data_IF_662250175461
#
_entry.id   IF_662250175461
#
_cell.length_a   1.000
_cell.length_b   1.000
_cell.length_c   1.000
_cell.angle_alpha   90.00
_cell.angle_beta   90.00
_cell.angle_gamma   90.00
#
_symmetry.space_group_name_H-M   'P 1'
#
loop_
_entity.id
_entity.type
_entity.pdbx_description
1 polymer ?
#
# COMPACT_ATOMS: atom_id res chain seq x y z
N UNK A 1 3.00 -4.16 17.53
CA UNK A 1 3.33 -3.41 16.16
C UNK A 1 4.19 -4.27 15.18
N UNK A 2 4.98 -5.69 15.52
CA UNK A 2 6.08 -6.46 14.75
C UNK A 2 4.75 -7.37 13.90
N UNK A 3 3.41 -7.85 14.77
CA UNK A 3 2.73 -8.57 13.43
C UNK A 3 2.03 -7.77 12.57
N UNK A 4 1.72 -6.89 12.62
CA UNK A 4 1.23 -5.69 11.46
C UNK A 4 1.96 -5.56 10.21
N UNK A 5 3.84 -5.67 10.21
CA UNK A 5 4.04 -5.78 9.18
C UNK A 5 3.83 -6.65 8.28
N UNK A 6 4.50 -8.33 9.27
CA UNK A 6 4.05 -9.49 9.02
C UNK A 6 2.68 -9.47 7.92
N UNK A 7 1.39 -9.41 8.02
CA UNK A 7 0.15 -9.05 7.33
C UNK A 7 0.31 -8.18 6.03
N UNK A 8 0.64 -6.98 6.38
CA UNK A 8 1.20 -6.19 5.30
C UNK A 8 1.90 -6.62 4.36
N UNK A 9 3.16 -7.41 4.45
CA UNK A 9 3.49 -8.10 3.25
C UNK A 9 3.12 -9.68 2.98
N UNK A 10 2.16 -10.04 3.85
CA UNK A 10 1.71 -11.38 2.66
C UNK A 10 0.40 -10.44 1.70
N UNK A 11 0.17 -9.46 2.49
CA UNK A 11 -1.34 -9.05 1.40
C UNK A 11 -0.45 -8.34 0.03
N UNK A 12 0.71 -7.95 0.38
CA UNK A 12 1.33 -7.47 -0.98
C UNK A 12 1.10 -8.00 -2.43
N UNK A 13 0.70 -9.41 -2.14
CA UNK A 13 0.60 -10.46 -3.36
C UNK A 13 -0.77 -10.25 -3.99
N UNK A 14 -1.27 -9.26 -3.21
CA UNK A 14 -2.89 -8.77 -3.44
C UNK A 14 -3.33 -7.56 -4.04
N UNK A 15 -1.74 -6.86 -4.63
CA UNK A 15 -1.67 -5.54 -4.95
C UNK A 15 -3.00 -5.47 -6.16
N UNK A 16 -3.32 -3.85 -6.55
CA UNK A 16 -3.52 -2.88 -5.43
C UNK A 16 -3.82 -3.16 -4.66
N UNK A 17 -3.75 -2.35 -3.27
CA UNK A 17 -4.52 -2.61 -2.32
C UNK A 17 -5.14 -1.03 -1.74
N UNK A 18 -6.10 -1.32 -1.00
CA UNK A 18 -6.43 -0.18 -0.13
C UNK A 18 -6.98 -0.13 1.58
N UNK A 19 -6.26 0.38 1.80
CA UNK A 19 -6.48 0.20 3.37
C UNK A 19 -7.40 1.36 3.76
N UNK A 20 -8.14 1.35 4.85
CA UNK A 20 -9.42 1.98 5.58
C UNK A 20 -8.85 1.95 7.16
N UNK A 21 -8.45 3.17 7.48
CA UNK A 21 -8.42 3.37 9.68
C UNK A 21 -9.61 3.96 9.91
N UNK A 22 -10.28 3.17 11.07
CA UNK A 22 -11.33 3.75 11.92
C UNK A 22 -11.00 3.89 12.95
N UNK A 23 -11.20 4.72 13.59
CA UNK A 23 -11.93 4.81 14.87
C UNK A 23 -13.09 4.47 15.22
N UNK A 24 -13.41 3.13 16.59
CA UNK A 24 -14.67 2.55 16.54
C UNK A 24 -15.20 3.99 17.52
N UNK A 25 -16.02 4.60 18.02
CA UNK A 25 -16.68 5.34 18.73
C UNK A 25 -17.70 4.69 20.09
N UNK A 26 -16.80 4.18 20.69
CA UNK A 26 -17.50 3.95 22.06
C UNK A 26 -16.58 3.45 22.96
N UNK A 27 -15.89 4.06 24.11
CA UNK A 27 -15.39 3.78 24.92
C UNK A 27 -14.28 3.52 25.43
N UNK A 28 -13.64 3.17 24.03
CA UNK A 28 -11.58 2.74 24.45
C UNK A 28 -10.97 2.65 22.91
N UNK A 29 -10.18 3.31 22.33
CA UNK A 29 -8.88 2.83 21.73
C UNK A 29 -9.02 1.98 21.03
N UNK A 30 -10.27 1.41 20.05
CA UNK A 30 -9.98 0.38 18.99
C UNK A 30 -9.92 0.83 18.38
N UNK A 31 -9.05 0.52 17.00
CA UNK A 31 -8.63 0.70 15.84
C UNK A 31 -9.13 -0.48 14.55
N UNK A 32 -10.34 0.06 14.09
CA UNK A 32 -10.90 -0.93 13.20
C UNK A 32 -9.76 -0.62 11.73
N UNK A 33 -8.71 -1.79 11.32
CA UNK A 33 -8.12 -1.63 9.40
C UNK A 33 -8.66 -2.91 9.22
N UNK A 34 -9.18 -2.13 8.05
CA UNK A 34 -10.06 -2.53 7.07
C UNK A 34 -8.86 -2.55 5.56
N UNK A 35 -8.67 -4.30 4.74
CA UNK A 35 -7.73 -4.36 3.80
C UNK A 35 -8.74 -4.82 2.55
N UNK A 36 -8.51 -4.04 1.93
CA UNK A 36 -9.73 -4.64 0.45
C UNK A 36 -8.52 -4.73 -0.70
N UNK A 37 -8.68 -5.42 -2.14
CA UNK A 37 -8.06 -5.30 -2.53
C UNK A 37 -8.60 -3.45 -3.61
N UNK A 38 -7.94 -2.56 -4.17
CA UNK A 38 -8.14 -1.28 -4.37
C UNK A 38 -8.88 -1.82 -5.75
N UNK A 39 -10.29 -1.58 -5.78
CA UNK A 39 -11.00 -1.51 -7.15
C UNK A 39 -10.88 -0.23 -8.20
N UNK A 40 -10.18 0.14 -8.80
CA UNK A 40 -9.37 1.30 -9.14
C UNK A 40 -10.87 1.54 -10.01
N UNK A 41 -11.54 0.88 -10.45
CA UNK A 41 -13.17 1.29 -11.09
C UNK A 41 -14.08 2.13 -10.14
N UNK A 42 -14.22 1.39 -8.74
CA UNK A 42 -15.12 1.96 -7.98
C UNK A 42 -15.31 2.93 -7.16
N UNK A 43 -14.16 3.39 -7.21
CA UNK A 43 -13.07 5.00 -6.32
C UNK A 43 -14.21 5.62 -5.95
N UNK A 44 -14.94 6.25 -7.44
CA UNK A 44 -15.70 7.52 -7.31
C UNK A 44 -17.31 6.96 -6.61
N UNK A 45 -17.38 5.89 -6.58
CA UNK A 45 -19.20 5.27 -5.76
C UNK A 45 -18.85 5.38 -4.32
N UNK A 46 -17.39 4.63 -4.26
CA UNK A 46 -16.77 4.58 -2.38
C UNK A 46 -16.84 5.77 -1.91
N UNK A 47 -16.45 7.08 -2.51
CA UNK A 47 -16.24 8.69 -2.01
C UNK A 47 -17.57 9.02 -2.48
N UNK A 48 -18.65 8.73 -3.05
CA UNK A 48 -19.59 9.44 -2.68
C UNK A 48 -20.91 8.72 -1.44
N UNK A 49 -20.58 7.71 -1.22
CA UNK A 49 -20.82 6.61 -0.71
C UNK A 49 -20.81 7.75 1.43
N UNK A 50 -19.28 8.03 1.26
CA UNK A 50 -18.81 9.08 2.34
C UNK A 50 -19.49 10.06 2.34
N UNK A 51 -19.26 11.07 1.36
CA UNK A 51 -19.73 12.26 0.92
C UNK A 51 -21.38 11.75 1.41
N UNK A 52 -22.32 11.35 0.85
CA UNK A 52 -23.60 11.34 0.95
C UNK A 52 -23.68 10.55 2.70
N UNK A 53 -23.37 9.96 3.66
CA UNK A 53 -23.42 9.72 4.67
C UNK A 53 -23.79 8.42 4.62
N UNK A 54 -23.91 7.66 3.55
CA UNK A 54 -24.38 5.98 3.61
C UNK A 54 -23.12 5.40 4.67
N UNK A 55 -22.12 5.93 4.39
CA UNK A 55 -21.01 5.08 5.32
C UNK A 55 -20.29 5.96 6.13
N UNK A 56 -19.89 5.37 7.26
CA UNK A 56 -18.62 6.34 7.76
C UNK A 56 -17.40 6.16 7.17
N UNK A 57 -17.01 7.60 7.30
CA UNK A 57 -15.61 8.19 6.49
C UNK A 57 -14.80 7.54 7.46
N UNK A 58 -13.34 7.05 6.86
CA UNK A 58 -12.62 6.42 7.62
C UNK A 58 -11.24 7.78 8.56
N UNK A 59 -11.09 7.34 8.96
CA UNK A 59 -9.84 8.69 9.97
C UNK A 59 -8.45 8.18 8.94
N UNK A 60 -7.99 7.13 8.22
CA UNK A 60 -7.15 7.44 7.26
C UNK A 60 -7.32 5.96 6.32
N UNK A 61 -6.61 6.77 5.22
CA UNK A 61 -6.43 6.03 4.18
C UNK A 61 -4.80 5.17 3.69
N UNK A 62 -4.68 4.33 3.75
CA UNK A 62 -3.33 3.73 2.43
C UNK A 62 -3.91 3.07 1.51
N UNK A 63 -3.21 3.33 0.22
CA UNK A 63 -2.85 2.58 -0.68
C UNK A 63 -1.54 2.60 -1.12
N UNK A 64 -1.55 1.02 -1.83
CA UNK A 64 -0.35 0.45 -2.66
C UNK A 64 -0.72 -0.38 -3.59
N UNK A 65 0.28 0.19 -4.61
CA UNK A 65 0.43 -0.31 -5.95
C UNK A 65 1.58 -0.89 -6.25
N UNK A 66 2.25 -1.53 -7.24
CA UNK A 66 3.37 -2.10 -7.71
C UNK A 66 3.98 -1.32 -8.65
N UNK A 67 4.98 -0.63 -8.36
CA UNK A 67 5.49 0.26 -9.94
C UNK A 67 6.07 -0.39 -10.95
N UNK A 68 5.66 -0.66 -11.98
CA UNK A 68 6.43 -0.72 -13.34
C UNK A 68 7.96 -0.79 -13.44
N UNK A 69 8.53 -1.88 -13.72
CA UNK A 69 9.98 -1.63 -13.67
C UNK A 69 10.10 -1.45 -14.89
N UNK A 70 10.51 -0.57 -15.80
CA UNK A 70 11.16 -0.38 -17.08
C UNK A 70 12.59 -0.96 -16.92
N UNK A 71 12.72 -2.06 -16.84
CA UNK A 71 14.07 -2.55 -17.47
C UNK A 71 14.10 -4.12 -17.71
N UNK A 72 14.47 -3.69 -19.26
CA UNK A 72 15.08 -4.77 -20.33
C UNK A 72 15.86 -5.50 -18.86
N UNK A 73 15.19 -7.00 -19.46
CA UNK A 73 15.46 -7.84 -18.64
C UNK A 73 15.68 -8.86 -20.07
N UNK A 74 16.38 -8.47 -21.18
CA UNK A 74 16.90 -9.06 -22.35
C UNK A 74 18.14 -9.63 -21.41
N UNK A 75 17.96 -11.47 -21.35
CA UNK A 75 19.59 -12.42 -20.66
C UNK A 75 19.43 -12.34 -19.63
N UNK A 76 19.07 -13.77 -18.87
CA UNK A 76 19.49 -14.92 -19.69
C UNK A 76 19.31 -15.79 -18.42
N UNK A 77 18.36 -16.99 -18.69
CA UNK A 77 19.04 -18.31 -18.21
C UNK A 77 18.35 -18.83 -16.91
N UNK A 78 17.54 -20.14 -16.89
CA UNK A 78 17.34 -20.62 -15.70
C UNK A 78 18.61 -20.74 -14.57
N UNK A 79 18.85 -20.37 -13.80
CA UNK A 79 20.06 -21.08 -12.45
C UNK A 79 19.40 -20.53 -11.28
N UNK A 80 19.43 -21.41 -10.71
CA UNK A 80 19.23 -21.23 -9.18
C UNK A 80 19.75 -19.82 -8.34
N UNK A 81 18.73 -18.76 -8.00
CA UNK A 81 19.61 -18.33 -6.70
C UNK A 81 19.22 -16.22 -6.87
N UNK A 82 18.44 -16.25 -8.29
CA UNK A 82 18.12 -14.61 -8.50
C UNK A 82 17.20 -14.06 -7.84
N UNK A 83 16.96 -13.29 -6.90
CA UNK A 83 16.10 -13.24 -5.63
C UNK A 83 15.03 -12.34 -6.80
N UNK A 84 13.31 -12.28 -6.52
CA UNK A 84 12.42 -11.70 -6.62
C UNK A 84 12.48 -10.33 -6.42
N UNK A 85 12.96 -8.93 -7.00
CA UNK A 85 12.58 -7.54 -6.61
C UNK A 85 11.79 -6.84 -7.50
N UNK A 86 10.86 -6.54 -6.40
CA UNK A 86 9.77 -5.57 -6.89
C UNK A 86 9.95 -4.13 -6.22
N UNK A 87 9.22 -3.18 -6.41
CA UNK A 87 8.91 -2.04 -6.09
C UNK A 87 7.52 -1.08 -6.03
N UNK A 88 7.31 -0.87 -4.84
CA UNK A 88 5.99 -0.55 -4.90
C UNK A 88 5.96 1.01 -4.72
N UNK A 89 4.65 1.43 -5.10
CA UNK A 89 3.92 3.03 -4.17
C UNK A 89 3.30 2.73 -3.20
N UNK A 90 3.55 3.70 -2.35
CA UNK A 90 2.70 3.84 -1.19
C UNK A 90 2.08 5.21 -0.65
N UNK A 91 1.21 5.67 -0.75
CA UNK A 91 0.63 6.80 -0.29
C UNK A 91 -0.49 6.36 0.78
N UNK A 92 -0.37 7.64 1.66
CA UNK A 92 -1.31 7.66 2.77
C UNK A 92 -2.16 8.99 3.43
N UNK A 93 -3.21 8.83 3.56
CA UNK A 93 -3.88 9.72 3.67
C UNK A 93 -4.43 9.97 5.11
N UNK A 94 -4.50 11.20 6.23
CA UNK A 94 -5.34 11.24 7.56
C UNK A 94 -6.34 12.62 7.70
N UNK A 95 -7.03 11.79 8.38
CA UNK A 95 -8.33 13.37 8.68
C UNK A 95 -7.98 14.39 9.37
N UNK A 96 -7.93 15.47 8.87
CA UNK A 96 -7.56 16.63 10.31
C UNK A 96 -6.16 16.65 9.88
N UNK A 97 -5.29 16.23 8.65
CA UNK A 97 -4.02 16.60 8.60
C UNK A 97 -3.81 17.99 7.75
N UNK A 98 -3.39 19.00 8.46
CA UNK A 98 -2.53 20.22 7.76
C UNK A 98 -2.36 19.75 6.61
N UNK A 99 -1.24 18.67 6.75
CA UNK A 99 -0.53 18.52 5.54
C UNK A 99 -0.50 17.72 4.40
N UNK A 100 -0.54 17.78 3.41
CA UNK A 100 -0.54 16.58 2.33
C UNK A 100 -0.24 15.40 2.54
N UNK A 101 -0.75 14.45 1.46
CA UNK A 101 -0.20 13.08 1.50
C UNK A 101 0.93 12.63 1.56
N UNK A 102 1.36 11.68 2.32
CA UNK A 102 2.39 11.30 2.19
C UNK A 102 3.28 10.13 1.44
N UNK A 103 3.93 10.26 0.62
CA UNK A 103 4.66 8.83 -0.41
C UNK A 103 5.66 8.47 -0.16
N UNK A 104 5.76 7.12 -0.11
CA UNK A 104 6.65 6.42 0.04
C UNK A 104 7.06 5.10 -0.90
N UNK A 105 8.50 4.70 -1.30
CA UNK A 105 9.11 3.89 -1.88
C UNK A 105 9.33 2.78 -1.23
N UNK A 106 8.20 1.92 -1.37
CA UNK A 106 9.00 0.83 -1.03
C UNK A 106 9.67 -0.47 -1.58
N UNK A 107 10.77 -1.11 -1.57
CA UNK A 107 11.72 -2.02 -2.20
C UNK A 107 11.59 -3.21 -1.70
N UNK A 108 11.08 -4.47 -2.43
CA UNK A 108 11.20 -5.72 -1.65
C UNK A 108 12.06 -6.81 -2.65
N UNK A 109 12.82 -7.24 -1.95
CA UNK A 109 13.49 -8.24 -2.47
C UNK A 109 13.54 -9.78 -1.91
N UNK A 110 12.85 -11.07 -2.67
CA UNK A 110 12.43 -12.26 -2.24
C UNK A 110 14.13 -13.23 -2.15
N UNK A 111 14.64 -13.66 -1.59
CA UNK A 111 16.06 -14.60 -1.65
C UNK A 111 14.98 -15.88 -0.98
N UNK A 112 16.09 -17.01 -1.96
CA UNK A 112 15.30 -18.33 -1.53
C UNK A 112 16.41 -19.09 -0.23
N UNK A 113 16.73 -19.13 0.47
CA UNK A 113 18.00 -19.61 1.29
C UNK A 113 17.82 -21.30 1.34
N UNK A 114 18.07 -21.23 -0.32
CA UNK A 114 18.89 -22.76 -0.28
C UNK A 114 17.87 -23.82 0.22
N UNK A 115 18.29 -25.17 0.39
CA UNK A 115 17.84 -26.68 0.54
C UNK A 115 17.31 -25.98 1.74
N UNK A 116 16.07 -26.09 1.88
CA UNK A 116 15.12 -26.08 2.91
C UNK A 116 14.66 -24.94 4.12
N UNK A 117 15.42 -24.03 3.88
CA UNK A 117 15.48 -23.06 4.91
C UNK A 117 14.76 -22.03 4.78
N UNK A 118 13.67 -21.92 3.39
CA UNK A 118 12.88 -21.09 3.76
C UNK A 118 13.03 -19.89 2.72
N UNK A 119 11.75 -18.90 2.63
CA UNK A 119 12.05 -18.18 2.33
C UNK A 119 12.63 -16.68 3.44
N UNK A 120 13.28 -15.73 2.95
CA UNK A 120 13.68 -14.41 3.38
C UNK A 120 13.04 -13.48 2.16
N UNK A 121 12.32 -12.20 2.96
CA UNK A 121 12.14 -11.12 2.27
C UNK A 121 13.01 -9.87 3.16
N UNK A 122 13.98 -9.61 2.21
CA UNK A 122 14.24 -7.87 2.29
C UNK A 122 13.56 -6.80 2.17
N UNK A 123 13.73 -5.87 2.98
CA UNK A 123 12.81 -4.67 2.42
C UNK A 123 13.00 -3.37 2.25
N UNK A 124 12.82 -2.02 1.95
CA UNK A 124 13.44 -1.13 2.23
C UNK A 124 12.67 -0.01 1.81
N UNK A 125 12.14 0.78 2.85
CA UNK A 125 10.84 1.92 2.71
C UNK A 125 11.56 3.07 2.64
N UNK A 126 11.53 4.38 1.64
CA UNK A 126 12.20 5.33 1.72
C UNK A 126 10.72 6.36 1.49
N UNK A 127 10.90 7.77 2.10
CA UNK A 127 10.08 8.92 1.66
C UNK A 127 10.66 9.11 0.59
N UNK A 128 9.38 10.25 0.07
CA UNK A 128 9.89 10.26 -1.46
C UNK A 128 8.51 11.09 -1.41
N UNK A 129 9.41 12.73 -2.08
CA UNK A 129 8.11 13.79 -2.35
C UNK A 129 7.37 13.68 -3.39
N UNK A 130 7.07 12.72 -4.38
CA UNK A 130 5.81 11.95 -4.92
C UNK A 130 6.17 10.81 -5.70
N UNK A 131 5.72 10.30 -6.71
CA UNK A 131 5.80 8.96 -6.95
C UNK A 131 5.10 9.20 -8.76
N UNK A 132 6.38 10.00 -9.21
CA UNK A 132 6.13 10.61 -10.60
C UNK A 132 5.33 9.97 -11.83
N UNK A 133 4.76 8.95 -12.21
CA UNK A 133 4.18 7.75 -12.94
C UNK A 133 3.06 7.43 -12.73
N UNK A 134 2.58 7.07 -11.39
CA UNK A 134 1.25 6.39 -10.71
C UNK A 134 1.99 5.50 -8.84
N UNK A 135 1.04 6.02 -8.04
CA UNK A 135 1.03 4.96 -6.87
C UNK A 135 -0.23 5.60 -6.38
N UNK A 136 -1.25 5.58 -6.91
CA UNK A 136 -2.06 6.12 -8.08
C UNK A 136 -1.71 7.48 -7.52
N UNK A 137 -1.00 8.18 -8.19
CA UNK A 137 -0.41 9.45 -7.54
C UNK A 137 -1.74 11.27 -7.45
N UNK A 138 -2.78 10.58 -6.90
CA UNK A 138 -3.96 10.66 -7.66
C UNK A 138 -4.42 9.89 -7.16
N UNK A 139 -4.38 9.87 -5.55
CA UNK A 139 -4.95 9.22 -4.75
C UNK A 139 -6.13 10.08 -4.51
N UNK A 140 -7.03 10.43 -5.25
CA UNK A 140 -6.87 11.19 -6.21
C UNK A 140 -7.20 12.52 -5.18
N UNK A 141 -5.76 13.42 -4.74
CA UNK A 141 -5.45 14.63 -4.49
C UNK A 141 -6.39 15.15 -3.30
N UNK A 142 -6.35 14.41 -2.04
CA UNK A 142 -6.73 15.04 -1.13
C UNK A 142 -7.73 15.16 -0.26
N UNK A 143 -8.66 13.80 -0.07
CA UNK A 143 -10.16 14.10 0.36
C UNK A 143 -10.00 14.65 1.41
N UNK A 144 -8.77 13.76 2.36
CA UNK A 144 -9.14 14.39 4.36
C UNK A 144 -8.69 15.30 4.60
N UNK A 145 -8.13 16.45 3.60
CA UNK A 145 -7.91 17.72 3.66
C UNK A 145 -8.96 18.89 4.37
N UNK A 146 -10.54 18.01 4.30
CA UNK A 146 -11.72 18.98 4.11
C UNK A 146 -12.37 18.65 5.98
#
# INVERSE_FOLDING_TARGET
MQESVSEIVKNLKKAPLLVQICSENENGKKVKIQTDRAILDNWAGVKAGWRNGESKSPDGLIFVEELLQDSDQGCLGQDFGEGVTKAWGIVIQGKGVEYGPACYLLKTNRVCAGMGLGFCTHFCLMRVNNLRDSAFEQFQDSWLLQ
#
